data_IF_645868195940
#
_entry.id   IF_645868195940
#
_cell.length_a   1.000
_cell.length_b   1.000
_cell.length_c   1.000
_cell.angle_alpha   90.00
_cell.angle_beta   90.00
_cell.angle_gamma   90.00
#
_symmetry.space_group_name_H-M   'P 1'
#
loop_
_entity.id
_entity.type
_entity.pdbx_description
1 polymer ?
#
# COMPACT_ATOMS: atom_id res chain seq x y z
N UNK A 1 -12.13 12.53 -16.80
CA UNK A 1 -11.26 11.62 -15.61
C UNK A 1 -11.49 12.60 -14.37
N UNK A 2 -11.65 12.30 -13.46
CA UNK A 2 -11.87 12.70 -11.89
C UNK A 2 -10.55 12.92 -11.58
N UNK A 3 -9.47 13.85 -11.35
CA UNK A 3 -8.82 14.29 -10.69
C UNK A 3 -8.89 13.63 -9.02
N UNK A 4 -7.84 12.30 -8.50
CA UNK A 4 -8.14 11.97 -7.32
C UNK A 4 -7.52 12.75 -5.99
N UNK A 5 -8.23 13.24 -5.34
CA UNK A 5 -7.76 13.93 -4.44
C UNK A 5 -5.77 13.81 -3.75
N UNK A 6 -5.22 14.90 -4.53
CA UNK A 6 -3.47 14.87 -3.90
C UNK A 6 -3.50 14.67 -2.52
N UNK A 7 -2.80 13.99 -1.93
CA UNK A 7 -2.26 14.05 -0.44
C UNK A 7 -1.43 15.24 -0.14
N UNK A 8 -1.32 16.01 0.95
CA UNK A 8 -0.75 17.32 1.28
C UNK A 8 0.99 17.03 0.93
N UNK A 9 1.20 16.02 0.83
CA UNK A 9 2.68 15.51 1.01
C UNK A 9 2.93 15.40 -0.63
N UNK A 10 2.52 15.50 -1.44
CA UNK A 10 2.52 14.46 -2.98
C UNK A 10 2.47 16.16 -3.48
N UNK A 11 1.34 17.20 -2.92
CA UNK A 11 1.11 18.66 -3.17
C UNK A 11 2.48 19.00 -3.06
N UNK A 12 2.83 19.02 -2.06
CA UNK A 12 4.02 19.59 -1.72
C UNK A 12 5.63 19.03 -2.74
N UNK A 13 4.99 17.71 -3.07
CA UNK A 13 6.55 16.95 -3.66
C UNK A 13 5.34 17.57 -5.40
N UNK A 14 5.44 18.21 -6.14
CA UNK A 14 4.69 18.62 -7.14
C UNK A 14 5.99 18.43 -8.42
N UNK A 15 6.94 18.55 -8.36
CA UNK A 15 8.20 18.52 -9.08
C UNK A 15 8.79 17.16 -9.71
N UNK A 16 8.55 15.98 -8.90
CA UNK A 16 8.99 14.40 -9.15
C UNK A 16 8.44 13.74 -9.86
N UNK A 17 7.26 14.31 -10.55
CA UNK A 17 5.95 13.51 -11.79
C UNK A 17 5.90 12.69 -10.88
N UNK A 18 5.57 12.67 -9.46
CA UNK A 18 4.42 11.30 -8.86
C UNK A 18 3.36 11.41 -9.39
N UNK A 19 2.91 10.00 -9.36
CA UNK A 19 1.88 9.54 -9.47
C UNK A 19 0.72 9.63 -8.91
N UNK A 20 -0.44 9.89 -8.78
CA UNK A 20 -1.77 9.69 -7.69
C UNK A 20 -2.32 8.57 -8.02
N UNK A 21 -2.58 7.83 -6.90
CA UNK A 21 -3.57 6.20 -7.19
C UNK A 21 -4.38 6.91 -6.97
N UNK A 22 -5.31 5.81 -7.68
CA UNK A 22 -6.77 5.79 -7.36
C UNK A 22 -7.73 5.49 -5.95
N UNK A 23 -8.93 6.07 -5.43
CA UNK A 23 -9.72 5.65 -4.42
C UNK A 23 -9.00 4.59 -4.10
N UNK A 24 -10.25 3.81 -4.56
CA UNK A 24 -9.96 2.38 -4.56
C UNK A 24 -8.09 1.58 -4.67
N UNK A 25 -7.71 2.20 -4.99
CA UNK A 25 -6.07 1.45 -5.00
C UNK A 25 -5.56 2.20 -3.56
N UNK A 26 -6.09 3.47 -3.06
CA UNK A 26 -5.51 3.73 -1.41
C UNK A 26 -6.70 3.64 -0.34
N UNK A 27 -7.73 2.75 -0.63
CA UNK A 27 -8.47 1.44 -0.14
C UNK A 27 -7.81 0.48 0.88
N UNK A 28 -7.54 -0.12 -0.37
CA UNK A 28 -6.80 -1.57 -0.48
C UNK A 28 -5.71 -1.49 0.11
N UNK A 29 -4.68 -0.18 0.32
CA UNK A 29 -3.59 0.19 0.84
C UNK A 29 -3.90 0.18 2.26
N UNK A 30 -4.64 0.63 2.34
CA UNK A 30 -6.10 1.27 4.17
C UNK A 30 -6.05 -0.06 4.85
N UNK A 31 -6.37 -1.10 4.22
CA UNK A 31 -7.07 -2.75 4.45
C UNK A 31 -5.61 -3.46 4.67
N UNK A 32 -4.78 -3.10 4.10
CA UNK A 32 -3.76 -3.52 3.90
C UNK A 32 -2.88 -3.34 5.06
N UNK A 33 -2.70 -2.11 5.53
CA UNK A 33 -1.63 -1.62 6.96
C UNK A 33 -2.74 -1.85 7.83
N UNK A 34 -4.09 -1.95 8.03
CA UNK A 34 -4.80 -2.60 8.88
C UNK A 34 -4.56 -3.75 9.56
N UNK A 35 -4.24 -4.66 8.25
CA UNK A 35 -3.89 -6.43 9.05
C UNK A 35 -2.65 -5.97 9.63
N UNK A 36 -1.68 -5.47 8.78
CA UNK A 36 -0.29 -5.66 8.67
C UNK A 36 0.22 -5.08 10.84
N UNK A 37 -0.78 -3.75 10.97
CA UNK A 37 -0.59 -3.42 11.90
C UNK A 37 -1.80 -3.94 13.23
N UNK A 38 -2.80 -4.89 12.44
CA UNK A 38 -3.40 -5.78 14.21
C UNK A 38 -2.66 -6.85 14.09
N UNK A 39 -2.32 -7.40 13.20
CA UNK A 39 -1.56 -8.40 13.28
C UNK A 39 -0.03 -8.72 13.27
N UNK A 40 0.99 -8.05 14.39
CA UNK A 40 2.32 -7.93 14.91
C UNK A 40 3.01 -9.05 14.61
N UNK A 41 2.22 -10.20 14.98
CA UNK A 41 2.97 -11.47 15.19
C UNK A 41 2.72 -12.30 14.00
N UNK A 42 2.63 -12.26 13.02
CA UNK A 42 2.23 -12.65 11.70
C UNK A 42 3.92 -12.26 11.13
N UNK A 43 4.45 -11.62 11.55
CA UNK A 43 5.91 -11.72 10.48
C UNK A 43 6.45 -13.09 10.84
N UNK A 44 6.51 -13.48 12.14
CA UNK A 44 7.23 -14.59 12.62
C UNK A 44 7.20 -15.89 11.88
N UNK A 45 5.51 -15.68 10.89
CA UNK A 45 5.11 -17.03 10.52
C UNK A 45 5.68 -17.31 9.29
N UNK A 46 5.68 -19.19 9.21
CA UNK A 46 5.71 -19.33 7.69
C UNK A 46 4.62 -18.79 6.90
N UNK A 47 4.82 -18.80 5.36
CA UNK A 47 3.93 -18.17 4.53
C UNK A 47 3.59 -17.00 4.67
N UNK A 48 3.97 -16.10 5.48
CA UNK A 48 2.99 -14.59 5.92
C UNK A 48 2.14 -13.88 5.18
N UNK A 49 3.36 -13.97 3.85
CA UNK A 49 2.56 -12.58 2.69
C UNK A 49 1.24 -13.45 2.10
N UNK A 50 1.18 -15.02 2.19
CA UNK A 50 0.12 -15.60 1.93
C UNK A 50 -1.39 -15.24 2.78
N UNK A 51 -0.47 -15.80 4.09
CA UNK A 51 -1.62 -15.21 5.33
C UNK A 51 -2.23 -14.03 4.90
N UNK A 52 -1.53 -13.12 5.26
CA UNK A 52 -1.31 -11.61 4.94
C UNK A 52 -2.42 -11.25 4.26
N UNK A 53 -2.24 -11.45 3.02
CA UNK A 53 -3.09 -11.42 1.70
C UNK A 53 -4.41 -11.72 1.50
N UNK A 54 -4.75 -13.04 2.91
CA UNK A 54 -6.04 -13.74 2.37
C UNK A 54 -6.85 -12.78 3.76
N UNK A 55 -6.33 -12.27 4.75
CA UNK A 55 -6.54 -11.43 5.53
C UNK A 55 -7.51 -10.36 5.30
N UNK A 56 -6.01 -9.35 4.11
CA UNK A 56 -6.50 -8.30 3.49
C UNK A 56 -7.71 -8.67 3.10
N UNK A 57 -7.94 -9.39 1.82
CA UNK A 57 -8.86 -9.87 0.97
C UNK A 57 -10.40 -10.09 1.76
N UNK A 58 -10.07 -10.68 3.03
CA UNK A 58 -11.78 -10.46 3.61
C UNK A 58 -11.92 -9.73 4.51
N UNK A 59 -10.93 -8.11 4.62
CA UNK A 59 -11.66 -6.70 4.84
C UNK A 59 -11.53 -6.07 4.03
N UNK A 60 -11.34 -6.07 2.92
CA UNK A 60 -11.38 -5.09 1.89
C UNK A 60 -12.93 -4.72 1.32
N UNK A 61 -13.41 -3.65 1.85
CA UNK A 61 -14.92 -3.45 1.33
C UNK A 61 -15.50 -3.89 -0.25
N UNK A 62 -17.11 -4.51 -0.31
CA UNK A 62 -17.16 -4.85 -1.59
C UNK A 62 -17.23 -4.05 -2.65
N UNK A 63 -17.43 -2.60 -1.87
CA UNK A 63 -17.68 -1.72 -3.05
C UNK A 63 -16.18 -1.06 -4.01
N UNK A 64 -15.01 -1.52 -3.37
CA UNK A 64 -13.94 -1.63 -3.94
C UNK A 64 -13.99 -2.30 -4.77
N UNK A 65 -13.63 -1.47 -6.50
CA UNK A 65 -13.35 -2.09 -7.74
C UNK A 65 -14.67 -2.54 -8.07
N UNK A 66 -16.12 -2.04 -7.01
CA UNK A 66 -16.94 -2.65 -7.56
C UNK A 66 -18.17 -2.57 -8.87
N UNK A 67 -17.69 -1.65 -9.71
CA UNK A 67 -18.52 -0.81 -10.54
C UNK A 67 -18.25 -2.06 -12.11
N UNK A 68 -17.83 -2.85 -12.13
CA UNK A 68 -17.17 -3.71 -13.24
C UNK A 68 -18.46 -4.54 -13.73
N UNK A 69 -19.60 -3.48 -14.45
CA UNK A 69 -20.67 -4.59 -14.76
C UNK A 69 -20.20 -5.95 -15.35
N UNK A 70 -18.86 -6.38 -16.13
CA UNK A 70 -18.17 -7.21 -17.09
C UNK A 70 -17.67 -8.45 -16.70
N UNK A 71 -17.23 -8.19 -15.10
CA UNK A 71 -16.60 -9.11 -14.27
C UNK A 71 -17.37 -10.38 -14.13
N UNK A 72 -18.66 -10.27 -14.34
CA UNK A 72 -19.85 -11.86 -14.74
C UNK A 72 -19.35 -12.83 -15.49
N UNK A 73 -19.20 -12.37 -16.32
CA UNK A 73 -19.12 -13.51 -17.47
C UNK A 73 -18.07 -14.30 -17.46
N UNK A 74 -17.04 -14.20 -17.14
CA UNK A 74 -15.93 -15.35 -16.94
C UNK A 74 -16.00 -16.05 -15.39
N UNK A 75 -15.06 -17.25 -15.64
CA UNK A 75 -15.62 -18.15 -14.83
C UNK A 75 -15.08 -17.65 -12.65
N UNK A 76 -15.39 -18.42 -11.85
CA UNK A 76 -15.12 -18.15 -10.61
C UNK A 76 -13.76 -17.75 -10.48
N UNK A 77 -12.58 -18.79 -10.95
CA UNK A 77 -11.40 -18.34 -10.94
C UNK A 77 -9.97 -17.12 -11.58
N UNK A 78 -11.23 -16.79 -12.53
CA UNK A 78 -11.08 -15.94 -13.30
C UNK A 78 -11.38 -13.80 -13.08
N UNK A 79 -12.32 -13.77 -11.83
CA UNK A 79 -12.63 -12.88 -11.82
C UNK A 79 -11.38 -11.45 -11.66
N UNK A 80 -11.09 -10.71 -12.41
CA UNK A 80 -10.09 -9.36 -12.52
C UNK A 80 -10.23 -9.21 -11.48
N UNK A 81 -11.55 -8.63 -10.65
CA UNK A 81 -11.32 -8.26 -9.55
C UNK A 81 -10.73 -8.69 -8.16
N UNK A 82 -10.92 -10.06 -7.98
CA UNK A 82 -10.04 -10.51 -6.93
C UNK A 82 -8.68 -10.27 -7.42
N UNK A 83 -8.15 -11.32 -8.47
CA UNK A 83 -6.91 -10.94 -9.12
C UNK A 83 -6.28 -9.39 -8.90
N UNK A 84 -6.90 -8.08 -9.27
CA UNK A 84 -6.22 -7.13 -9.48
C UNK A 84 -5.81 -7.02 -7.34
N UNK A 85 -6.99 -7.25 -6.71
CA UNK A 85 -7.07 -6.50 -5.46
C UNK A 85 -6.11 -7.58 -4.60
N UNK A 86 -5.61 -8.98 -5.00
CA UNK A 86 -4.65 -9.91 -4.47
C UNK A 86 -3.51 -9.36 -5.09
N UNK A 87 -3.17 -9.01 -6.25
CA UNK A 87 -1.66 -8.17 -6.94
C UNK A 87 -0.91 -7.46 -6.22
N UNK A 88 -2.49 -6.18 -5.99
CA UNK A 88 -2.17 -4.73 -5.11
C UNK A 88 -1.48 -5.60 -3.59
N UNK A 89 -2.24 -6.06 -3.32
CA UNK A 89 -2.42 -6.78 -1.47
C UNK A 89 -0.98 -7.11 -1.32
N UNK A 90 -0.31 -8.11 -2.49
CA UNK A 90 0.86 -9.09 -2.32
C UNK A 90 2.10 -8.20 -2.89
N UNK A 91 1.90 -7.55 -3.26
CA UNK A 91 2.70 -5.87 -3.57
C UNK A 91 3.40 -5.18 -2.20
N UNK A 92 2.04 -4.69 -1.67
CA UNK A 92 2.03 -3.64 -0.53
C UNK A 92 2.85 -4.54 0.55
N UNK A 93 2.16 -6.04 1.04
CA UNK A 93 2.59 -6.70 2.13
C UNK A 93 4.67 -6.87 1.54
N UNK A 94 5.01 -7.09 -0.09
CA UNK A 94 6.01 -7.13 -0.09
C UNK A 94 7.06 -5.96 0.58
N UNK A 95 6.70 -4.41 -0.08
CA UNK A 95 6.87 -3.23 0.42
C UNK A 95 6.86 -3.23 2.13
N UNK A 96 5.74 -3.60 2.56
CA UNK A 96 5.89 -2.71 4.17
C UNK A 96 6.55 -4.11 5.16
N UNK A 97 6.74 -5.43 4.59
CA UNK A 97 7.75 -6.70 5.31
C UNK A 97 9.25 -5.82 5.13
N UNK A 98 9.33 -5.51 3.97
CA UNK A 98 10.71 -5.44 3.36
C UNK A 98 10.80 -3.49 3.95
N UNK A 99 10.23 -3.03 4.22
CA UNK A 99 10.58 -1.43 4.90
C UNK A 99 10.51 -1.93 6.64
N UNK A 100 9.61 -2.87 7.33
CA UNK A 100 9.49 -3.43 8.80
C UNK A 100 11.32 -4.01 8.70
N UNK A 101 12.08 -4.51 8.01
CA UNK A 101 13.15 -5.22 8.60
C UNK A 101 13.99 -4.91 8.51
N UNK A 102 14.00 -3.53 7.16
CA UNK A 102 15.11 -2.33 7.30
C UNK A 102 15.17 -1.80 8.29
N UNK A 103 13.60 -1.32 8.75
CA UNK A 103 13.69 -0.81 10.08
C UNK A 103 14.39 -1.07 11.28
N UNK A 104 14.07 -2.41 11.51
CA UNK A 104 14.62 -3.01 13.11
C UNK A 104 16.60 -3.38 12.58
N UNK A 105 16.70 -3.32 11.56
CA UNK A 105 18.10 -3.67 11.45
C UNK A 105 18.50 -2.31 11.69
N UNK A 106 18.29 -0.98 11.16
CA UNK A 106 18.99 0.03 11.17
C UNK A 106 19.20 0.40 13.10
N UNK A 107 20.50 0.43 13.28
CA UNK A 107 20.91 0.64 14.49
C UNK A 107 21.79 2.16 14.53
N UNK A 108 21.44 2.61 12.70
CA UNK A 108 21.76 3.92 13.17
C UNK A 108 21.23 5.10 12.76
N UNK A 109 20.46 6.62 13.41
CA UNK A 109 19.78 7.26 12.58
C UNK A 109 20.42 7.56 11.35
N UNK A 110 19.58 7.59 10.29
CA UNK A 110 19.68 8.42 9.16
C UNK A 110 20.14 9.60 9.18
N UNK A 111 21.23 10.31 9.24
CA UNK A 111 21.98 11.37 9.62
C UNK A 111 21.68 12.66 8.27
N UNK A 112 21.84 11.76 6.94
CA UNK A 112 21.57 11.93 5.83
C UNK A 112 19.99 12.73 5.45
N UNK A 113 18.88 12.21 5.99
CA UNK A 113 18.14 12.55 6.07
C UNK A 113 17.67 13.89 6.41
N UNK A 114 18.18 13.88 7.87
CA UNK A 114 18.15 15.21 8.64
C UNK A 114 18.97 16.05 8.30
N UNK A 115 20.23 16.23 7.77
CA UNK A 115 21.05 17.18 6.79
C UNK A 115 19.81 17.66 5.39
N UNK A 116 19.73 16.66 4.83
CA UNK A 116 19.23 17.19 3.89
C UNK A 116 17.58 18.19 4.02
N UNK A 117 16.93 17.67 4.94
CA UNK A 117 16.13 18.63 5.56
C UNK A 117 16.98 19.75 6.20
N UNK A 118 17.53 20.00 6.40
CA UNK A 118 18.19 21.21 7.46
C UNK A 118 18.86 21.97 6.71
N UNK A 119 19.14 21.00 5.36
CA UNK A 119 19.65 22.36 4.21
C UNK A 119 18.53 22.45 3.31
N UNK A 120 17.57 21.84 2.98
CA UNK A 120 16.49 22.70 2.51
C UNK A 120 15.68 23.51 2.91
N UNK A 121 15.65 23.75 3.96
CA UNK A 121 14.43 24.38 5.25
C UNK A 121 15.32 25.50 5.90
N UNK A 122 16.83 25.77 5.72
CA UNK A 122 17.66 26.46 6.33
C UNK A 122 16.81 28.12 5.96
N UNK A 123 16.49 28.29 5.30
CA UNK A 123 15.97 29.11 4.80
C UNK A 123 14.57 29.81 4.51
N UNK A 124 13.85 28.91 4.60
CA UNK A 124 11.93 28.86 5.03
C UNK A 124 11.69 29.39 6.27
#
# INVERSE_FOLDING_TARGET
MGKTPKSKLQIRKSEGGLISASDDVIQVCISAEYVVRTYPNLYTEKNVISKMVQLILSTIPEHVFGNVNHMTTKAPLSDCRFQLLKAIAERYCKLRLHHEGVSRQQSVERVRSLFTKYILFKHQ
#
